data_IF_709760917152
#
_entry.id   IF_709760917152
#
_cell.length_a   1.000
_cell.length_b   1.000
_cell.length_c   1.000
_cell.angle_alpha   90.00
_cell.angle_beta   90.00
_cell.angle_gamma   90.00
#
_symmetry.space_group_name_H-M   'P 1'
#
loop_
_entity.id
_entity.type
_entity.pdbx_description
1 polymer ?
#
# COMPACT_ATOMS: atom_id res chain seq x y z
N UNK A 1 -17.74 13.69 -21.65
CA UNK A 1 -16.83 12.11 -21.42
C UNK A 1 -16.57 11.89 -19.87
N UNK A 2 -17.21 10.70 -19.35
CA UNK A 2 -16.99 10.30 -18.15
C UNK A 2 -15.37 9.90 -18.18
N UNK A 3 -15.30 9.38 -16.67
CA UNK A 3 -13.83 9.10 -16.55
C UNK A 3 -13.73 7.79 -17.11
N UNK A 4 -14.10 7.11 -16.97
CA UNK A 4 -14.16 5.88 -17.43
C UNK A 4 -13.73 6.09 -18.99
N UNK A 5 -14.83 6.72 -19.66
CA UNK A 5 -14.49 7.03 -21.12
C UNK A 5 -13.09 7.50 -21.09
N UNK A 6 -12.42 8.34 -20.41
CA UNK A 6 -11.04 8.93 -20.69
C UNK A 6 -9.95 8.20 -20.25
N UNK A 7 -10.06 7.11 -19.18
CA UNK A 7 -9.42 6.00 -18.86
C UNK A 7 -9.22 4.79 -20.23
N UNK A 8 -10.65 5.06 -20.86
CA UNK A 8 -11.18 3.67 -22.08
C UNK A 8 -9.68 4.29 -22.91
N UNK A 9 -10.08 5.39 -22.84
CA UNK A 9 -9.06 6.08 -24.33
C UNK A 9 -8.07 6.05 -24.41
N UNK A 10 -7.03 5.59 -23.13
CA UNK A 10 -5.78 5.78 -23.22
C UNK A 10 -5.23 4.31 -23.16
N UNK A 11 -5.72 3.23 -23.16
CA UNK A 11 -5.78 2.21 -23.70
C UNK A 11 -6.66 0.86 -23.96
N UNK A 12 -7.03 -0.30 -23.06
CA UNK A 12 -8.57 -0.94 -23.27
C UNK A 12 -8.74 -1.71 -22.05
N UNK A 13 -10.25 -1.37 -22.03
CA UNK A 13 -11.26 -1.65 -20.55
C UNK A 13 -10.99 -3.46 -20.60
N UNK A 14 -10.96 -3.54 -19.88
CA UNK A 14 -10.44 -5.02 -20.07
C UNK A 14 -12.00 -5.33 -18.29
N UNK A 15 -12.65 -4.98 -18.14
CA UNK A 15 -13.48 -4.95 -16.65
C UNK A 15 -14.29 -3.79 -15.93
N UNK A 16 -15.17 -4.00 -15.72
CA UNK A 16 -16.33 -2.34 -15.12
C UNK A 16 -16.08 -2.19 -13.67
N UNK A 17 -15.57 -2.86 -13.07
CA UNK A 17 -15.47 -2.89 -11.36
C UNK A 17 -15.54 -1.49 -10.77
N UNK A 18 -16.67 -1.16 -10.34
CA UNK A 18 -16.87 0.03 -9.67
C UNK A 18 -17.45 -0.28 -8.16
N UNK A 19 -16.59 0.36 -6.99
CA UNK A 19 -16.85 0.18 -5.49
C UNK A 19 -17.61 1.51 -5.05
N UNK A 20 -18.31 2.17 -5.71
CA UNK A 20 -19.40 3.71 -6.06
C UNK A 20 -20.17 2.77 -6.05
N UNK A 21 -20.69 1.54 -6.64
CA UNK A 21 -21.87 0.45 -6.62
C UNK A 21 -22.07 -0.06 -5.54
N UNK A 22 -21.43 -0.50 -4.94
CA UNK A 22 -21.20 -0.94 -3.43
C UNK A 22 -21.79 -0.17 -2.27
N UNK A 23 -21.32 1.35 -2.56
CA UNK A 23 -21.22 2.39 -1.66
C UNK A 23 -22.72 2.40 -0.86
N UNK A 24 -23.85 2.37 -1.57
CA UNK A 24 -25.42 2.26 -1.13
C UNK A 24 -25.37 0.70 -0.17
N UNK A 25 -24.81 -0.50 -0.18
CA UNK A 25 -25.04 -1.64 0.36
C UNK A 25 -23.96 -1.88 1.27
N UNK A 26 -22.70 -1.46 1.34
CA UNK A 26 -21.55 -1.44 2.44
C UNK A 26 -22.40 -1.10 4.10
N UNK A 27 -23.25 -0.23 4.39
CA UNK A 27 -24.04 0.37 5.59
C UNK A 27 -24.78 -1.01 6.00
N UNK A 28 -25.05 -2.18 5.21
CA UNK A 28 -25.88 -2.98 5.51
C UNK A 28 -25.08 -4.38 6.02
N UNK A 29 -23.94 -4.07 5.49
CA UNK A 29 -22.68 -4.90 6.29
C UNK A 29 -22.02 -4.69 7.40
N UNK A 30 -22.50 -5.62 8.63
CA UNK A 30 -22.18 -5.55 9.73
C UNK A 30 -20.69 -5.67 9.81
N UNK A 31 -20.12 -4.67 10.40
CA UNK A 31 -18.45 -4.89 10.97
C UNK A 31 -17.69 -4.20 9.51
N UNK A 32 -18.51 -3.41 8.84
CA UNK A 32 -17.37 -3.10 7.85
C UNK A 32 -17.65 -1.36 7.30
N UNK A 33 -16.58 -0.68 7.41
CA UNK A 33 -16.24 1.05 7.19
C UNK A 33 -15.81 0.83 5.77
N UNK A 34 -16.06 1.30 4.83
CA UNK A 34 -15.94 1.87 3.63
C UNK A 34 -14.61 2.76 3.70
N UNK A 35 -14.54 3.77 4.54
CA UNK A 35 -13.42 4.83 4.83
C UNK A 35 -11.87 4.03 5.65
N UNK A 36 -12.85 3.07 6.11
CA UNK A 36 -11.28 2.52 6.28
C UNK A 36 -10.60 1.36 5.58
N UNK A 37 -9.89 1.76 4.58
CA UNK A 37 -9.28 0.82 3.35
C UNK A 37 -9.85 0.24 3.04
N UNK A 38 -10.85 0.22 2.44
CA UNK A 38 -11.94 -0.40 1.29
C UNK A 38 -10.66 -0.63 -0.46
N UNK A 39 -10.81 0.04 -0.74
CA UNK A 39 -10.00 0.57 -1.87
C UNK A 39 -8.44 -0.59 -1.86
N UNK A 40 -7.42 -0.49 -0.71
CA UNK A 40 -6.52 -1.13 -0.82
C UNK A 40 -7.06 -2.36 -0.29
N UNK A 41 -8.53 -2.95 0.58
CA UNK A 41 -8.47 -4.32 0.30
C UNK A 41 -9.00 -5.04 -0.84
N UNK A 42 -9.53 -4.07 -1.84
CA UNK A 42 -9.90 -4.57 -3.42
C UNK A 42 -8.89 -4.56 -3.99
N UNK A 43 -7.79 -3.69 -3.60
CA UNK A 43 -6.80 -3.85 -4.42
C UNK A 43 -5.49 -5.10 -3.98
N UNK A 44 -5.47 -5.32 -2.96
CA UNK A 44 -4.88 -6.91 -2.61
C UNK A 44 -5.88 -8.28 -3.00
N UNK A 45 -7.06 -8.25 -2.68
CA UNK A 45 -7.79 -9.49 -3.14
C UNK A 45 -7.54 -9.73 -4.92
N UNK A 46 -7.79 -8.29 -5.69
CA UNK A 46 -7.33 -8.71 -6.77
C UNK A 46 -6.19 -8.85 -7.06
N UNK A 47 -4.91 -8.26 -6.35
CA UNK A 47 -3.63 -8.74 -6.51
C UNK A 47 -3.38 -10.18 -6.46
N UNK A 48 -3.95 -10.79 -5.28
CA UNK A 48 -3.95 -11.82 -4.77
C UNK A 48 -4.24 -13.02 -6.09
N UNK A 49 -5.92 -12.95 -6.67
CA UNK A 49 -5.87 -13.40 -7.82
C UNK A 49 -5.39 -13.46 -9.41
N UNK A 50 -4.91 -12.56 -9.69
CA UNK A 50 -4.38 -12.21 -10.88
C UNK A 50 -2.96 -12.98 -10.43
N UNK A 51 -1.89 -12.89 -9.24
CA UNK A 51 -1.14 -13.52 -9.19
C UNK A 51 -1.28 -14.93 -9.35
N UNK A 52 -2.47 -15.54 -8.61
CA UNK A 52 -2.85 -17.05 -8.19
C UNK A 52 -3.76 -17.85 -9.66
N UNK A 53 -3.80 -16.56 -10.62
CA UNK A 53 -4.37 -17.24 -12.09
C UNK A 53 -3.43 -17.72 -13.03
N UNK A 54 -3.46 -18.67 -13.29
CA UNK A 54 -2.76 -19.70 -14.91
C UNK A 54 -2.95 -18.19 -15.12
N UNK A 55 -2.00 -17.80 -16.62
CA UNK A 55 -2.02 -16.88 -17.64
C UNK A 55 -2.75 -16.93 -18.34
N UNK A 56 -3.88 -17.80 -18.43
CA UNK A 56 -5.00 -17.64 -19.19
C UNK A 56 -6.42 -17.11 -18.97
N UNK A 57 -6.57 -17.00 -17.34
CA UNK A 57 -7.64 -16.95 -16.58
C UNK A 57 -7.72 -15.20 -16.53
N UNK A 58 -6.59 -14.54 -16.35
CA UNK A 58 -6.78 -13.43 -15.53
C UNK A 58 -7.31 -12.18 -15.88
N UNK A 59 -8.15 -12.52 -17.38
CA UNK A 59 -9.50 -11.63 -17.39
C UNK A 59 -10.89 -11.52 -16.90
N UNK A 60 -11.11 -13.10 -16.61
CA UNK A 60 -12.00 -13.27 -16.30
C UNK A 60 -12.73 -13.36 -14.76
N UNK A 61 -11.69 -13.26 -14.06
CA UNK A 61 -11.46 -13.00 -12.42
C UNK A 61 -11.72 -11.19 -12.31
N UNK A 62 -11.75 -10.39 -13.08
CA UNK A 62 -11.75 -8.86 -13.45
C UNK A 62 -13.27 -8.80 -13.10
N UNK A 63 -14.10 -9.67 -13.21
CA UNK A 63 -15.83 -9.74 -12.57
C UNK A 63 -16.14 -9.71 -11.33
N UNK A 64 -16.00 -8.39 -10.67
CA UNK A 64 -16.95 -8.65 -9.43
C UNK A 64 -18.48 -8.43 -9.92
N UNK A 65 -19.01 -9.81 -9.65
CA UNK A 65 -20.88 -9.43 -9.58
C UNK A 65 -21.09 -7.89 -8.74
N UNK A 66 -22.13 -7.21 -9.52
CA UNK A 66 -22.46 -6.11 -8.82
C UNK A 66 -22.95 -6.19 -8.00
N UNK A 67 -23.21 -5.40 -6.47
CA UNK A 67 -24.01 -5.81 -5.47
C UNK A 67 -24.89 -6.27 -5.04
N UNK A 68 -25.95 -5.97 -6.48
CA UNK A 68 -27.26 -6.38 -6.68
C UNK A 68 -27.46 -7.81 -6.36
N UNK A 69 -25.99 -8.72 -6.82
CA UNK A 69 -26.37 -10.20 -6.31
C UNK A 69 -26.02 -10.60 -5.05
N UNK A 70 -25.56 -9.43 -4.01
CA UNK A 70 -24.66 -9.47 -2.86
C UNK A 70 -25.18 -9.99 -1.89
N UNK A 71 -26.34 -8.88 -1.67
CA UNK A 71 -27.68 -8.77 -1.08
C UNK A 71 -28.99 -10.12 -1.37
N UNK A 72 -29.30 -10.89 -0.78
CA UNK A 72 -30.33 -11.58 -1.41
C UNK A 72 -31.32 -10.66 -0.71
N UNK A 73 -32.88 -11.40 -1.68
CA UNK A 73 -33.69 -10.31 -1.59
C UNK A 73 -34.41 -10.52 -0.70
N UNK A 74 -33.79 -11.54 0.72
CA UNK A 74 -34.33 -11.64 1.99
C UNK A 74 -32.92 -11.28 3.16
N UNK A 75 -33.60 -10.93 4.34
CA UNK A 75 -32.38 -10.78 5.25
C UNK A 75 -31.92 -12.51 5.75
N UNK A 76 -30.87 -12.45 5.88
CA UNK A 76 -30.03 -13.97 6.33
C UNK A 76 -29.58 -14.64 5.74
N UNK A 77 -28.82 -14.77 4.40
CA UNK A 77 -28.40 -15.55 3.62
C UNK A 77 -26.96 -15.09 3.20
N UNK A 78 -26.18 -15.66 3.80
CA UNK A 78 -24.53 -15.24 3.87
C UNK A 78 -24.13 -15.54 2.02
N UNK A 79 -24.03 -14.82 1.08
CA UNK A 79 -24.05 -14.99 -0.22
C UNK A 79 -22.28 -15.29 -0.46
N UNK A 80 -22.18 -15.55 -1.33
CA UNK A 80 -20.36 -15.94 -1.86
C UNK A 80 -19.98 -14.48 -1.73
N UNK A 81 -20.73 -13.44 -2.63
CA UNK A 81 -20.51 -12.23 -2.60
C UNK A 81 -20.69 -11.56 -1.20
N UNK A 82 -21.40 -11.11 -0.77
CA UNK A 82 -21.50 -11.22 1.17
C UNK A 82 -19.99 -11.58 1.70
N UNK A 83 -19.71 -12.83 1.74
CA UNK A 83 -18.44 -12.86 2.35
C UNK A 83 -17.58 -12.33 1.63
N UNK A 84 -17.15 -11.79 0.24
CA UNK A 84 -16.15 -11.80 -0.82
C UNK A 84 -15.90 -9.95 -0.22
N UNK A 85 -17.18 -9.22 -0.19
CA UNK A 85 -17.16 -8.02 0.10
C UNK A 85 -16.55 -7.64 1.39
N UNK A 86 -17.03 -8.75 2.81
CA UNK A 86 -16.52 -8.55 4.04
C UNK A 86 -15.35 -8.87 4.15
N UNK A 87 -14.61 -10.47 3.45
CA UNK A 87 -13.24 -10.45 3.42
C UNK A 87 -12.54 -9.17 2.96
N UNK A 88 -12.88 -8.19 1.81
CA UNK A 88 -12.11 -7.16 1.36
C UNK A 88 -11.58 -6.21 2.40
N UNK A 89 -13.44 -5.35 2.70
CA UNK A 89 -13.60 -4.89 3.70
C UNK A 89 -12.60 -4.69 5.46
N UNK A 90 -12.81 -6.31 5.45
CA UNK A 90 -12.05 -6.58 6.56
C UNK A 90 -10.59 -6.95 6.90
N UNK A 91 -10.24 -7.09 5.70
CA UNK A 91 -9.07 -7.48 5.50
C UNK A 91 -8.01 -6.16 6.11
N UNK A 92 -8.55 -4.59 5.51
CA UNK A 92 -7.89 -3.75 5.46
C UNK A 92 -8.53 -2.29 6.30
N UNK A 93 -10.04 -2.80 7.72
CA UNK A 93 -10.32 -1.53 8.51
C UNK A 93 -8.95 -1.31 8.92
N UNK A 94 -8.93 -0.60 9.12
CA UNK A 94 -7.64 0.57 10.04
C UNK A 94 -6.37 0.34 9.26
N UNK A 95 -6.21 0.19 8.18
CA UNK A 95 -4.70 -0.09 7.21
C UNK A 95 -4.42 0.95 6.55
N UNK A 96 -3.00 0.98 6.03
CA UNK A 96 -2.52 1.65 5.40
C UNK A 96 -2.11 0.53 4.05
N UNK A 97 -2.00 1.37 2.44
CA UNK A 97 -1.30 0.62 1.01
C UNK A 97 -0.31 -0.14 1.19
N UNK A 98 -0.08 -0.13 2.54
CA UNK A 98 1.57 -0.27 2.62
C UNK A 98 2.04 -2.17 3.68
N UNK A 99 2.58 -2.72 2.92
CA UNK A 99 2.96 -4.21 3.35
C UNK A 99 4.60 -4.60 3.04
N UNK A 100 5.45 -5.01 4.46
CA UNK A 100 6.59 -4.94 4.15
C UNK A 100 6.98 -6.23 4.29
N UNK A 101 7.82 -7.18 3.50
CA UNK A 101 8.98 -8.12 4.27
C UNK A 101 9.40 -8.64 5.47
N UNK A 102 9.41 -6.97 6.00
CA UNK A 102 10.10 -7.08 7.66
C UNK A 102 9.65 -6.01 7.80
N UNK A 103 9.09 -5.65 9.43
CA UNK A 103 8.79 -3.67 9.95
C UNK A 103 10.03 -3.65 10.03
N UNK A 104 10.36 -2.15 9.97
CA UNK A 104 11.49 -1.09 10.59
C UNK A 104 11.81 -1.67 12.46
N UNK A 105 10.37 -2.29 13.12
CA UNK A 105 10.90 -2.78 14.38
C UNK A 105 11.47 -3.92 14.61
N UNK A 106 11.23 -4.58 13.37
CA UNK A 106 11.95 -6.28 13.47
C UNK A 106 13.04 -6.14 12.55
N UNK A 107 13.60 -5.23 11.50
CA UNK A 107 14.95 -5.19 11.03
C UNK A 107 16.04 -4.62 12.30
N UNK A 108 14.95 -3.50 12.67
CA UNK A 108 15.96 -2.68 13.81
C UNK A 108 16.37 -4.03 15.35
N UNK A 109 15.45 -4.72 15.38
CA UNK A 109 15.77 -5.39 16.54
C UNK A 109 16.52 -6.74 15.80
N UNK A 110 16.88 -6.60 14.11
CA UNK A 110 17.59 -7.48 14.04
C UNK A 110 19.51 -7.52 13.47
N UNK A 111 18.92 -6.02 13.59
CA UNK A 111 20.72 -4.80 13.71
C UNK A 111 21.34 -4.76 14.81
N UNK A 112 20.23 -4.61 15.84
CA UNK A 112 20.70 -4.29 16.73
C UNK A 112 20.95 -5.51 17.91
N UNK A 113 20.24 -6.55 18.08
CA UNK A 113 20.75 -7.54 18.29
C UNK A 113 22.05 -8.42 18.28
N UNK A 114 22.45 -8.61 17.23
CA UNK A 114 24.20 -9.08 17.27
C UNK A 114 25.09 -8.36 17.70
N UNK A 115 24.56 -6.37 17.93
CA UNK A 115 25.74 -5.42 18.97
C UNK A 115 25.81 -5.65 20.32
N UNK A 116 24.98 -6.86 20.85
CA UNK A 116 24.94 -7.31 22.65
C UNK A 116 26.12 -8.07 22.34
N UNK A 117 26.78 -8.90 21.45
CA UNK A 117 27.71 -9.74 21.52
C UNK A 117 29.11 -9.26 20.90
N UNK A 118 28.91 -8.08 20.12
CA UNK A 118 29.85 -7.62 19.43
C UNK A 118 31.47 -7.30 19.83
N UNK A 119 32.79 -7.31 19.50
CA UNK A 119 33.80 -6.87 20.30
C UNK A 119 33.23 -5.28 20.83
N UNK A 120 33.82 -5.16 22.36
CA UNK A 120 34.15 -3.63 22.35
C UNK A 120 35.12 -3.66 22.01
N UNK A 121 34.89 -1.69 21.42
CA UNK A 121 36.07 -0.88 21.70
C UNK A 121 36.14 0.24 22.41
N UNK A 122 37.14 0.89 22.85
CA UNK A 122 37.44 1.81 23.69
C UNK A 122 37.06 3.19 23.20
N UNK A 123 35.91 4.03 23.53
CA UNK A 123 35.51 5.23 22.86
C UNK A 123 35.59 6.00 23.90
N UNK A 124 36.12 7.19 23.63
CA UNK A 124 35.98 8.31 25.03
C UNK A 124 36.18 7.80 26.12
N UNK A 125 37.28 6.57 26.51
CA UNK A 125 37.44 5.96 27.97
C UNK A 125 36.26 5.12 28.36
N UNK A 126 35.57 4.97 27.08
CA UNK A 126 34.08 3.98 27.76
C UNK A 126 34.17 2.80 26.96
N UNK A 127 33.90 1.41 27.68
CA UNK A 127 33.65 0.10 26.19
C UNK A 127 32.23 0.33 25.78
N UNK A 128 32.62 0.91 24.33
CA UNK A 128 31.70 0.86 23.23
C UNK A 128 31.17 0.10 22.01
N UNK A 129 30.00 -0.56 21.28
CA UNK A 129 30.20 -1.03 20.36
C UNK A 129 29.85 0.09 19.11
N UNK A 130 30.53 -0.25 18.31
CA UNK A 130 30.18 0.22 17.03
C UNK A 130 28.53 0.22 15.78
N UNK A 131 28.11 1.31 15.97
CA UNK A 131 26.73 1.14 15.25
C UNK A 131 26.64 1.15 13.90
N UNK A 132 26.01 0.30 13.06
CA UNK A 132 26.21 0.30 11.44
C UNK A 132 25.40 1.56 11.07
N UNK A 133 25.91 1.96 9.64
CA UNK A 133 25.02 3.20 9.67
C UNK A 133 23.38 2.76 9.44
N UNK A 134 23.27 2.13 9.17
CA UNK A 134 21.62 1.05 8.60
C UNK A 134 21.10 1.31 9.78
N UNK A 135 21.50 0.44 11.17
CA UNK A 135 20.86 0.52 12.27
C UNK A 135 20.91 2.16 13.31
N UNK A 136 21.97 3.10 13.26
CA UNK A 136 22.14 4.39 13.37
C UNK A 136 20.75 5.22 12.80
N UNK A 137 20.04 5.03 11.23
CA UNK A 137 19.23 5.28 10.34
C UNK A 137 17.90 5.07 11.39
N UNK A 138 17.93 3.74 11.62
CA UNK A 138 16.48 3.34 11.90
C UNK A 138 16.32 3.75 13.42
N UNK A 139 17.33 3.83 14.45
CA UNK A 139 17.34 4.62 15.28
C UNK A 139 16.82 5.70 15.77
N UNK A 140 17.39 6.97 14.61
CA UNK A 140 17.10 8.34 14.59
C UNK A 140 15.38 8.50 14.13
N UNK A 141 15.51 7.66 13.68
CA UNK A 141 13.83 7.69 12.43
C UNK A 141 12.85 6.90 13.84
N UNK A 142 13.28 6.06 14.90
CA UNK A 142 12.26 5.65 15.94
C UNK A 142 12.05 6.57 16.77
N UNK A 143 13.85 7.46 17.47
CA UNK A 143 14.12 7.55 18.90
C UNK A 143 14.32 8.86 18.46
N UNK A 144 13.53 10.44 19.35
CA UNK A 144 14.35 11.58 19.68
C UNK A 144 15.12 11.13 20.51
N UNK A 145 16.40 11.00 19.76
CA UNK A 145 17.61 11.21 20.19
C UNK A 145 18.14 12.60 20.70
N UNK A 146 18.24 13.58 21.57
CA UNK A 146 18.44 14.36 22.22
C UNK A 146 19.70 14.72 22.21
N UNK A 147 20.57 13.62 22.31
CA UNK A 147 22.08 13.91 22.02
C UNK A 147 22.28 12.66 20.81
N UNK A 148 21.89 13.08 19.58
CA UNK A 148 22.46 11.88 18.85
C UNK A 148 24.11 11.46 18.23
N UNK A 149 24.12 10.35 18.85
CA UNK A 149 25.77 10.00 19.05
C UNK A 149 26.09 9.81 17.59
N UNK A 150 25.30 9.36 16.02
CA UNK A 150 25.02 9.25 15.08
C UNK A 150 25.78 10.19 13.89
N UNK A 151 26.70 9.54 13.26
CA UNK A 151 27.06 10.84 11.94
C UNK A 151 27.26 9.40 10.62
N UNK A 152 26.04 9.51 9.67
CA UNK A 152 25.59 8.75 8.81
C UNK A 152 26.54 9.04 7.75
N UNK A 153 27.84 9.87 7.70
CA UNK A 153 28.77 9.86 6.77
C UNK A 153 29.74 9.09 7.40
N UNK A 154 29.82 8.47 8.58
CA UNK A 154 30.75 7.07 8.89
C UNK A 154 30.49 5.93 8.78
N UNK A 155 31.61 5.07 9.02
CA UNK A 155 31.03 3.99 9.15
C UNK A 155 32.51 2.87 10.33
N UNK A 156 31.97 2.57 11.34
CA UNK A 156 29.97 2.60 11.89
C UNK A 156 29.80 4.28 12.38
N UNK A 157 28.73 4.60 12.63
CA UNK A 157 27.59 5.76 12.25
C UNK A 157 28.06 6.32 13.56
N UNK A 158 28.63 5.50 14.69
CA UNK A 158 28.85 5.70 15.89
C UNK A 158 29.41 4.89 17.11
N UNK A 159 29.57 5.25 18.36
CA UNK A 159 29.68 4.40 19.09
C UNK A 159 29.15 4.25 20.38
N UNK A 160 28.33 3.38 20.62
CA UNK A 160 27.47 3.63 21.74
C UNK A 160 27.80 2.30 22.97
N UNK A 161 27.40 2.67 24.58
CA UNK A 161 27.43 1.80 25.97
C UNK A 161 26.32 0.10 24.90
N UNK A 162 26.87 -0.81 25.40
CA UNK A 162 26.02 -2.04 25.30
C UNK A 162 24.26 -1.69 26.14
N UNK A 163 24.92 -1.31 26.99
CA UNK A 163 23.78 -1.10 27.99
C UNK A 163 22.40 -0.04 27.57
N UNK A 164 22.93 1.38 26.53
CA UNK A 164 22.13 1.93 25.88
C UNK A 164 21.34 0.92 24.81
N UNK A 165 22.44 0.22 23.95
CA UNK A 165 21.98 -0.87 23.15
C UNK A 165 20.66 -1.83 23.87
N UNK A 166 20.64 -2.11 25.11
CA UNK A 166 20.06 -3.00 25.39
C UNK A 166 18.63 -2.67 26.12
N UNK A 167 18.87 -1.36 26.51
CA UNK A 167 17.52 -0.38 26.72
C UNK A 167 16.92 0.38 25.53
N UNK A 168 17.47 0.24 24.15
CA UNK A 168 16.49 0.15 22.90
C UNK A 168 16.08 -0.95 22.58
N UNK A 169 16.79 -1.79 22.58
CA UNK A 169 16.01 -3.11 22.32
C UNK A 169 14.75 -3.92 23.44
N UNK A 170 14.83 -3.51 24.82
CA UNK A 170 14.28 -3.62 25.47
C UNK A 170 12.92 -2.70 25.11
N UNK A 171 13.08 -1.53 24.79
CA UNK A 171 11.95 -0.23 24.86
C UNK A 171 11.18 -0.57 23.15
N UNK A 172 12.05 -0.95 22.62
CA UNK A 172 11.31 -1.35 20.82
C UNK A 172 10.63 -3.00 21.21
N UNK A 173 11.32 -3.55 21.80
CA UNK A 173 10.59 -5.51 21.78
C UNK A 173 9.39 -4.98 22.94
N UNK A 174 9.03 -4.56 23.91
CA UNK A 174 7.94 -3.81 25.04
C UNK A 174 7.06 -3.07 24.17
N UNK A 175 7.09 -2.24 23.20
CA UNK A 175 6.41 -0.96 22.42
C UNK A 175 5.81 -2.25 21.52
N UNK A 176 4.30 -1.70 21.67
CA UNK A 176 3.12 -2.30 20.67
C UNK A 176 4.01 -2.13 18.78
N UNK A 177 4.07 -3.03 18.27
CA UNK A 177 4.16 -3.04 17.14
C UNK A 177 3.48 -2.61 16.24
N UNK A 178 3.34 -1.05 15.38
CA UNK A 178 2.67 -0.44 15.10
C UNK A 178 2.38 -1.15 14.13
N UNK A 179 1.98 -2.32 13.31
CA UNK A 179 1.82 -3.53 12.61
C UNK A 179 -0.13 -3.30 13.06
N UNK A 180 -0.21 -3.59 14.55
CA UNK A 180 -1.36 -4.08 14.88
C UNK A 180 -2.58 -2.29 15.17
N UNK A 181 -1.70 -1.17 14.73
CA UNK A 181 -2.52 0.34 14.85
C UNK A 181 -3.20 0.65 13.21
N UNK A 182 -3.99 1.80 13.96
CA UNK A 182 -4.60 2.19 12.72
C UNK A 182 -4.16 2.82 11.55
N UNK A 183 -2.52 3.10 11.54
CA UNK A 183 -2.10 3.76 10.60
C UNK A 183 -0.41 3.34 11.04
N UNK A 184 0.13 2.15 10.71
CA UNK A 184 1.70 1.30 11.00
C UNK A 184 2.58 2.18 9.83
N UNK A 185 3.11 3.61 10.32
CA UNK A 185 3.74 4.21 9.33
C UNK A 185 5.11 3.43 8.35
N UNK A 186 5.43 2.44 9.00
CA UNK A 186 6.45 1.17 8.61
C UNK A 186 5.68 0.16 7.94
N UNK A 187 4.02 -0.24 7.17
CA UNK A 187 3.49 -1.28 6.52
C UNK A 187 3.65 -2.14 7.97
N UNK A 188 2.42 -3.63 7.00
CA UNK A 188 2.59 -4.57 7.79
C UNK A 188 3.58 -6.21 7.12
N UNK A 189 3.92 -6.74 7.85
CA UNK A 189 4.90 -7.65 7.94
C UNK A 189 3.60 -8.57 7.47
N UNK A 190 4.16 -9.00 5.40
CA UNK A 190 3.65 -9.66 4.77
C UNK A 190 3.49 -11.04 5.89
N UNK A 191 4.19 -12.11 5.80
CA UNK A 191 4.48 -13.08 6.54
C UNK A 191 3.39 -13.26 7.33
N UNK A 192 3.23 -12.57 8.31
CA UNK A 192 2.39 -12.59 9.42
C UNK A 192 0.76 -12.11 9.14
N UNK A 193 0.61 -10.82 8.52
CA UNK A 193 -0.47 -10.84 7.99
C UNK A 193 -1.27 -11.70 7.08
N UNK A 194 -0.45 -12.08 5.72
CA UNK A 194 -0.89 -13.28 5.11
C UNK A 194 -1.58 -14.53 5.89
N UNK A 195 -0.86 -14.83 7.40
CA UNK A 195 -1.31 -15.93 7.70
C UNK A 195 -2.52 -15.37 8.46
N UNK A 196 -2.64 -14.77 8.85
CA UNK A 196 -3.88 -13.94 9.84
C UNK A 196 -5.13 -14.07 8.57
N UNK A 197 -5.19 -13.32 7.43
CA UNK A 197 -5.92 -14.17 6.09
C UNK A 197 -6.35 -15.42 6.09
N UNK A 198 -5.16 -15.75 5.51
CA UNK A 198 -5.47 -17.16 5.50
C UNK A 198 -6.33 -17.93 7.05
N UNK A 199 -6.15 -17.51 8.13
CA UNK A 199 -6.98 -18.08 9.36
C UNK A 199 -7.91 -17.47 9.20
N UNK A 200 -8.57 -16.37 8.64
CA UNK A 200 -9.52 -15.96 9.04
C UNK A 200 -10.48 -16.19 7.72
N UNK A 201 -9.92 -16.63 6.41
CA UNK A 201 -10.69 -16.84 5.36
C UNK A 201 -10.61 -18.44 4.82
N UNK A 202 -9.84 -19.26 6.30
CA UNK A 202 -9.53 -20.94 6.28
C UNK A 202 -10.79 -21.81 4.89
N UNK A 203 -12.02 -21.38 4.81
CA UNK A 203 -13.11 -21.76 3.89
C UNK A 203 -12.13 -22.00 2.24
N UNK A 204 -11.14 -21.21 1.77
CA UNK A 204 -10.63 -21.14 0.58
C UNK A 204 -9.56 -22.06 0.38
N UNK A 205 -9.02 -23.22 0.42
CA UNK A 205 -7.75 -23.82 0.09
C UNK A 205 -7.25 -23.43 -1.27
N UNK A 206 -7.82 -23.29 -1.86
CA UNK A 206 -7.34 -22.71 -3.25
C UNK A 206 -6.55 -21.48 -3.43
N UNK A 207 -6.91 -20.51 -2.54
CA UNK A 207 -6.86 -19.04 -3.04
C UNK A 207 -6.18 -18.63 -1.52
N UNK A 208 -5.19 -19.17 -0.92
CA UNK A 208 -4.65 -18.39 0.25
C UNK A 208 -4.11 -17.27 -0.35
N UNK A 209 -3.90 -16.24 1.13
CA UNK A 209 -2.60 -14.97 0.62
C UNK A 209 -1.55 -15.56 1.25
N UNK A 210 -0.87 -16.63 2.01
CA UNK A 210 0.08 -16.98 1.91
C UNK A 210 0.68 -17.24 0.75
N UNK A 211 0.09 -17.60 -0.14
CA UNK A 211 0.57 -17.87 -2.05
C UNK A 211 1.18 -16.72 -2.55
N UNK A 212 1.24 -15.93 -2.19
CA UNK A 212 2.23 -14.53 -2.28
C UNK A 212 2.93 -13.96 -1.43
N UNK A 213 3.94 -13.59 -2.17
CA UNK A 213 5.11 -12.86 -0.99
C UNK A 213 5.08 -11.27 -1.15
N UNK A 214 6.14 -10.54 -0.45
CA UNK A 214 6.55 -9.36 -1.12
C UNK A 214 7.61 -9.09 -1.41
N UNK A 215 7.84 -9.16 -2.91
CA UNK A 215 9.42 -8.68 -3.40
C UNK A 215 10.00 -7.53 -2.99
N UNK A 216 9.22 -6.59 -3.03
CA UNK A 216 9.76 -5.67 -2.19
C UNK A 216 8.54 -4.36 -1.89
N UNK A 217 8.94 -3.44 -1.49
CA UNK A 217 8.60 -2.20 -0.77
C UNK A 217 8.82 -1.04 -0.71
N UNK A 218 8.15 0.05 -0.83
CA UNK A 218 8.68 1.80 -0.58
C UNK A 218 7.58 1.60 0.63
N UNK A 219 8.61 2.48 1.92
CA UNK A 219 8.01 3.22 2.53
C UNK A 219 6.89 4.37 1.97
N UNK A 220 5.67 4.76 2.58
CA UNK A 220 4.68 5.56 2.65
C UNK A 220 5.87 6.93 3.07
N UNK A 221 6.00 7.70 1.96
CA UNK A 221 6.78 9.03 1.53
C UNK A 221 6.34 10.27 0.89
N UNK A 222 6.73 11.58 1.48
CA UNK A 222 6.06 12.46 1.03
C UNK A 222 6.71 13.25 -0.32
N UNK A 223 6.27 13.65 -0.79
CA UNK A 223 7.46 13.92 -2.48
C UNK A 223 7.04 15.00 -2.75
N UNK A 224 8.13 15.74 -3.60
CA UNK A 224 7.34 17.38 -3.97
C UNK A 224 6.73 17.42 -4.80
N UNK A 225 6.57 16.87 -5.82
CA UNK A 225 4.75 16.90 -6.69
C UNK A 225 4.57 15.69 -6.85
N UNK A 226 3.17 15.58 -7.70
CA UNK A 226 2.86 14.03 -8.19
C UNK A 226 3.63 13.75 -9.11
N UNK A 227 4.41 14.14 -9.92
CA UNK A 227 5.33 14.26 -10.90
C UNK A 227 6.46 13.45 -10.42
N UNK A 228 7.07 13.90 -8.95
CA UNK A 228 8.11 13.21 -8.57
C UNK A 228 8.10 11.83 -8.39
N UNK A 229 6.79 11.59 -7.29
CA UNK A 229 6.16 10.08 -7.03
C UNK A 229 6.09 9.12 -8.38
N UNK A 230 5.43 9.66 -9.40
CA UNK A 230 5.32 8.92 -10.15
C UNK A 230 6.55 8.67 -11.28
N UNK A 231 7.74 9.52 -10.98
CA UNK A 231 8.97 8.97 -11.63
C UNK A 231 9.28 8.01 -10.95
N UNK A 232 9.53 8.23 -9.79
CA UNK A 232 9.90 7.00 -8.52
C UNK A 232 9.53 5.65 -8.99
N UNK A 233 8.10 5.67 -9.11
CA UNK A 233 7.22 4.50 -9.22
C UNK A 233 7.40 3.88 -10.22
N UNK A 234 7.39 4.98 -11.34
CA UNK A 234 7.85 3.93 -13.07
C UNK A 234 9.04 3.54 -13.27
N UNK A 235 10.47 4.25 -12.34
CA UNK A 235 11.29 3.56 -12.56
C UNK A 235 11.86 1.84 -11.16
N UNK A 236 10.93 2.02 -10.45
CA UNK A 236 11.08 1.26 -9.09
C UNK A 236 9.82 0.37 -8.97
N UNK A 237 8.67 0.64 -8.85
CA UNK A 237 7.63 0.26 -8.54
C UNK A 237 6.92 -1.15 -9.15
N UNK A 238 7.32 -1.13 -10.63
CA UNK A 238 7.22 -2.52 -11.53
C UNK A 238 8.09 -3.59 -11.36
N UNK A 239 7.67 -4.46 -12.01
CA UNK A 239 8.78 -5.64 -12.33
C UNK A 239 7.89 -7.09 -13.42
N UNK A 240 8.17 -7.32 -13.48
CA UNK A 240 7.85 -8.62 -15.09
C UNK A 240 7.11 -9.70 -14.01
N UNK A 241 5.98 -10.09 -14.30
CA UNK A 241 5.17 -10.76 -13.58
C UNK A 241 4.81 -10.87 -12.01
N UNK A 242 4.51 -10.01 -11.72
CA UNK A 242 4.83 -9.08 -10.40
C UNK A 242 3.27 -8.32 -10.24
N UNK A 243 2.59 -8.11 -9.46
CA UNK A 243 1.86 -7.38 -8.99
C UNK A 243 2.32 -6.00 -7.80
N UNK A 244 1.80 -4.72 -8.53
CA UNK A 244 2.16 -3.78 -7.16
C UNK A 244 0.92 -3.09 -6.94
N UNK A 245 0.57 -3.21 -5.58
CA UNK A 245 -0.19 -2.26 -4.93
C UNK A 245 -0.02 -1.27 -4.58
N UNK A 246 -0.13 0.55 -5.64
CA UNK A 246 0.16 1.82 -5.01
C UNK A 246 -0.89 2.00 -4.01
N UNK A 247 -0.37 3.01 -3.05
CA UNK A 247 -1.19 3.70 -2.19
C UNK A 247 -0.40 5.05 -2.62
N UNK A 248 -1.35 6.03 -2.48
CA UNK A 248 -1.52 7.28 -2.47
C UNK A 248 -2.01 8.46 -2.07
N UNK A 249 -1.62 9.62 -1.88
CA UNK A 249 -2.65 10.36 -1.22
C UNK A 249 -2.36 11.76 -1.02
N UNK A 250 -2.97 12.36 -0.11
CA UNK A 250 -2.66 14.06 0.27
C UNK A 250 -2.23 14.11 1.87
N UNK A 251 -1.68 15.07 2.12
CA UNK A 251 -0.84 15.31 3.56
C UNK A 251 -2.60 15.71 4.35
N UNK A 252 -2.59 14.63 5.35
CA UNK A 252 -3.49 14.36 6.21
C UNK A 252 -5.09 13.91 5.97
N UNK A 253 -4.99 13.11 4.58
CA UNK A 253 -6.08 12.38 4.14
C UNK A 253 -5.64 10.67 3.58
N UNK A 254 -7.10 10.18 3.73
CA UNK A 254 -6.95 8.45 4.06
C UNK A 254 -6.46 8.20 2.65
N UNK A 255 -6.11 9.00 1.70
CA UNK A 255 -5.57 8.22 0.24
C UNK A 255 -6.64 7.59 -0.67
N UNK A 256 -5.85 6.86 -1.65
CA UNK A 256 -6.77 5.92 -2.27
C UNK A 256 -5.26 4.61 -2.92
N UNK A 257 -5.75 3.66 -3.10
CA UNK A 257 -5.11 2.11 -3.36
C UNK A 257 -5.63 2.06 -4.80
N UNK A 258 -4.45 1.71 -5.69
CA UNK A 258 -4.70 1.03 -7.59
C UNK A 258 -3.57 -0.35 -6.66
N UNK A 259 -4.02 -0.84 -8.26
CA UNK A 259 -3.05 -2.02 -8.38
C UNK A 259 -2.84 -2.28 -9.60
N UNK A 260 -1.55 -2.57 -10.08
CA UNK A 260 -0.52 -2.75 -11.41
C UNK A 260 0.09 -3.89 -11.49
N UNK A 261 -0.51 -5.03 -12.09
CA UNK A 261 0.06 -6.21 -12.80
C UNK A 261 0.39 -5.85 -14.12
N UNK A 262 2.38 -6.00 -14.16
CA UNK A 262 3.08 -6.21 -15.18
C UNK A 262 3.23 -7.32 -16.19
N UNK A 263 2.73 -8.03 -17.19
CA UNK A 263 2.73 -8.92 -17.79
C UNK A 263 3.37 -8.88 -18.87
N UNK A 264 4.60 -9.42 -19.25
CA UNK A 264 5.43 -8.79 -20.36
C UNK A 264 5.97 -7.27 -20.51
N UNK A 265 5.18 -6.58 -21.13
CA UNK A 265 4.75 -5.56 -21.35
C UNK A 265 3.81 -5.04 -21.73
N UNK A 266 2.86 -5.77 -20.76
CA UNK A 266 1.43 -4.85 -20.64
C UNK A 266 1.05 -4.83 -19.25
N UNK A 267 0.69 -3.27 -18.82
CA UNK A 267 0.19 -2.79 -17.90
C UNK A 267 -0.89 -3.25 -17.50
N UNK A 268 -1.38 -4.11 -16.73
CA UNK A 268 -2.91 -4.16 -16.05
C UNK A 268 -3.23 -3.36 -15.29
N UNK A 269 -3.85 -1.77 -15.25
CA UNK A 269 -3.97 -1.05 -14.10
C UNK A 269 -5.53 -1.60 -13.65
N UNK A 270 -5.66 -1.57 -12.62
CA UNK A 270 -6.73 -1.82 -11.60
C UNK A 270 -7.07 -0.70 -10.57
N UNK A 271 -7.94 0.13 -11.05
CA UNK A 271 -8.64 1.11 -10.04
C UNK A 271 -9.86 0.66 -9.56
N UNK A 272 -10.30 0.64 -7.99
CA UNK A 272 -11.64 0.17 -7.74
C UNK A 272 -12.72 1.04 -7.62
N UNK A 273 -12.00 2.15 -7.93
CA UNK A 273 -13.42 2.98 -8.52
C UNK A 273 -14.01 2.70 -9.83
N UNK A 274 -12.90 2.32 -11.18
CA UNK A 274 -13.05 3.18 -12.25
C UNK A 274 -12.96 1.93 -12.91
N UNK A 275 -12.02 0.62 -12.81
CA UNK A 275 -12.37 -0.89 -13.65
C UNK A 275 -11.04 -1.10 -13.15
N UNK A 276 -10.68 -2.15 -14.54
CA UNK A 276 -9.43 -2.62 -15.25
C UNK A 276 -9.53 -2.42 -16.46
N UNK A 277 -8.06 -1.84 -17.07
CA UNK A 277 -7.29 -0.99 -18.10
C UNK A 277 -6.37 -2.19 -17.86
N UNK A 278 -5.79 -2.35 -19.75
CA UNK A 278 -4.60 -2.64 -20.07
C UNK A 278 -4.08 -1.85 -20.65
N UNK A 279 -2.72 -0.85 -20.55
CA UNK A 279 -2.04 -0.07 -20.98
C UNK A 279 -0.57 -0.52 -21.48
N UNK A 280 -0.43 0.40 -22.39
CA UNK A 280 1.14 0.67 -22.50
C UNK A 280 1.96 1.37 -21.45
N UNK A 281 3.24 1.29 -20.79
CA UNK A 281 3.64 2.17 -20.04
C UNK A 281 3.60 3.61 -20.24
N UNK A 282 3.05 4.64 -21.25
CA UNK A 282 2.92 6.02 -21.66
C UNK A 282 1.24 5.33 -21.15
N UNK A 283 0.35 4.85 -21.74
CA UNK A 283 -1.07 4.89 -21.74
C UNK A 283 -1.28 4.94 -19.50
N UNK A 284 -0.18 4.17 -19.32
CA UNK A 284 -0.09 4.21 -17.80
C UNK A 284 0.27 5.63 -16.85
N UNK A 285 1.31 6.02 -17.64
CA UNK A 285 1.88 7.45 -16.86
C UNK A 285 0.74 8.51 -17.34
N UNK A 286 -0.05 8.32 -18.38
CA UNK A 286 -0.88 9.71 -18.58
C UNK A 286 -2.51 9.20 -17.76
N UNK A 287 -2.31 7.83 -17.63
CA UNK A 287 -3.61 7.71 -16.62
C UNK A 287 -3.73 8.05 -15.15
N UNK A 288 -2.48 7.90 -14.64
CA UNK A 288 -1.99 7.96 -12.81
C UNK A 288 -1.97 9.49 -13.22
N UNK A 289 -1.58 10.50 -14.51
CA UNK A 289 -1.51 11.65 -14.00
C UNK A 289 -3.00 12.22 -14.39
N UNK A 290 -4.07 11.51 -15.02
CA UNK A 290 -5.21 12.00 -14.88
C UNK A 290 -5.82 11.93 -13.29
N UNK A 291 -5.42 10.38 -12.86
CA UNK A 291 -6.08 10.27 -11.55
C UNK A 291 -6.20 10.98 -10.58
N UNK A 292 -4.39 11.36 -10.15
CA UNK A 292 -3.63 11.73 -9.43
C UNK A 292 -3.02 12.91 -9.75
N UNK A 293 -2.80 13.80 -10.69
CA UNK A 293 -1.98 14.62 -10.87
C UNK A 293 -2.42 16.23 -10.56
N UNK A 294 -1.42 17.20 -10.21
CA UNK A 294 -1.75 18.27 -10.62
C UNK A 294 -2.94 18.84 -11.44
N UNK A 295 -3.67 20.07 -11.21
CA UNK A 295 -4.47 20.76 -12.43
C UNK A 295 -3.45 21.18 -13.56
N UNK A 296 -4.02 20.56 -14.78
CA UNK A 296 -3.55 21.81 -15.45
C UNK A 296 -3.66 22.60 -15.71
N UNK A 297 -3.41 23.81 -15.28
CA UNK A 297 -3.75 25.58 -15.58
C UNK A 297 -3.43 25.57 -17.08
N UNK A 298 -4.35 25.45 -17.48
CA UNK A 298 -4.47 25.99 -19.37
C UNK A 298 -5.42 27.47 -18.94
N UNK A 299 -4.33 28.45 -19.86
CA UNK A 299 -4.96 30.32 -19.81
C UNK A 299 -6.25 30.24 -19.98
N UNK A 300 -6.81 29.26 -20.23
CA UNK A 300 -8.46 29.45 -20.85
C UNK A 300 -9.46 29.69 -19.93
N UNK A 301 -9.23 29.73 -19.37
CA UNK A 301 -10.16 29.73 -17.52
C UNK A 301 -11.51 28.40 -17.91
N UNK A 302 -11.37 27.99 -18.37
CA UNK A 302 -13.06 26.98 -19.21
C UNK A 302 -12.11 25.47 -18.19
N UNK A 303 -12.71 24.98 -16.77
CA UNK A 303 -12.97 23.37 -16.87
C UNK A 303 -11.47 23.00 -16.64
N UNK A 304 -10.26 23.23 -16.71
CA UNK A 304 -9.21 22.73 -16.77
C UNK A 304 -9.11 21.44 -15.80
N UNK A 305 -8.85 20.14 -15.86
CA UNK A 305 -9.09 19.13 -15.68
C UNK A 305 -7.96 18.97 -13.86
N UNK A 306 -9.08 19.19 -13.12
CA UNK A 306 -8.94 18.63 -11.91
C UNK A 306 -8.70 17.18 -11.71
N UNK A 307 -7.75 16.58 -11.67
CA UNK A 307 -7.39 15.23 -10.91
C UNK A 307 -8.86 14.90 -10.58
N UNK A 308 -9.27 13.64 -11.11
CA UNK A 308 -10.32 12.99 -10.82
C UNK A 308 -10.90 12.76 -9.30
N UNK A 309 -9.93 12.49 -8.39
CA UNK A 309 -10.00 12.42 -7.16
C UNK A 309 -9.80 13.66 -6.43
N UNK A 310 -9.92 14.84 -7.14
CA UNK A 310 -10.10 16.13 -6.39
C UNK A 310 -11.45 16.59 -6.91
N UNK A 311 -12.37 16.24 -7.81
CA UNK A 311 -13.41 16.44 -8.07
C UNK A 311 -14.39 15.94 -7.10
N UNK A 312 -15.01 17.02 -6.23
CA UNK A 312 -16.06 17.03 -5.17
C UNK A 312 -17.56 16.27 -6.09
N UNK A 313 -18.13 15.06 -5.76
CA UNK A 313 -19.70 14.97 -5.63
C UNK A 313 -20.85 15.54 -5.75
N UNK A 314 -20.07 16.18 -4.31
CA UNK A 314 -21.11 17.87 -3.83
C UNK A 314 -20.77 18.96 -4.34
N UNK A 315 -21.80 20.09 -5.50
CA UNK A 315 -21.48 21.56 -5.66
C UNK A 315 -20.76 22.28 -4.92
N UNK A 316 -20.89 22.00 -3.58
CA UNK A 316 -20.59 23.56 -2.53
C UNK A 316 -19.39 24.23 -2.57
N UNK A 317 -18.59 23.24 -2.06
CA UNK A 317 -16.77 23.91 -2.27
C UNK A 317 -15.77 22.63 -2.82
N UNK A 318 -14.26 23.00 -3.23
CA UNK A 318 -13.50 21.95 -3.46
C UNK A 318 -12.66 21.39 -1.65
N UNK A 319 -12.63 20.04 -1.39
CA UNK A 319 -12.03 19.27 -0.90
C UNK A 319 -10.68 19.94 -0.77
N UNK A 320 -10.32 20.37 0.10
CA UNK A 320 -8.85 20.76 0.03
C UNK A 320 -7.70 20.76 -0.97
N UNK A 321 -7.17 21.87 -1.45
CA UNK A 321 -6.69 21.93 -2.83
C UNK A 321 -5.39 20.85 -2.86
N UNK A 322 -4.53 20.66 -1.39
CA UNK A 322 -3.11 19.85 -1.09
C UNK A 322 -3.39 18.60 -2.24
N UNK A 323 -2.04 18.94 -2.93
CA UNK A 323 -1.55 18.07 -3.85
C UNK A 323 -1.52 16.48 -3.47
N UNK A 324 -1.54 15.69 -4.07
CA UNK A 324 -1.35 14.42 -4.28
C UNK A 324 -0.58 13.75 -4.15
N UNK A 325 0.90 14.19 -2.80
CA UNK A 325 2.29 14.22 -2.85
C UNK A 325 2.40 12.46 -1.93
N UNK A 326 1.16 12.20 -1.11
CA UNK A 326 2.00 10.47 -0.88
C UNK A 326 1.85 9.45 -1.48
N UNK A 327 2.68 8.74 -1.33
CA UNK A 327 2.90 7.73 -2.46
C UNK A 327 3.75 6.33 -1.50
N UNK A 328 3.29 5.20 -1.42
CA UNK A 328 4.01 3.55 -1.43
C UNK A 328 3.65 3.41 -2.11
N UNK A 329 4.00 1.80 -2.51
CA UNK A 329 4.04 0.94 -3.17
C UNK A 329 4.47 -0.60 -2.40
N UNK A 330 3.87 -1.49 -3.02
CA UNK A 330 4.47 -2.94 -2.72
C UNK A 330 4.23 -3.76 -4.10
N UNK A 331 5.60 -4.26 -4.03
CA UNK A 331 5.30 -5.56 -5.17
C UNK A 331 5.13 -7.02 -4.82
N UNK A 332 4.25 -7.59 -5.00
CA UNK A 332 4.07 -9.05 -5.02
C UNK A 332 4.67 -9.94 -6.05
N UNK A 333 4.77 -11.33 -5.58
CA UNK A 333 4.76 -12.15 -6.62
C UNK A 333 4.48 -13.35 -6.08
N UNK A 334 3.84 -14.50 -7.29
CA UNK A 334 3.27 -15.58 -6.89
C UNK A 334 4.53 -16.56 -6.24
N UNK A 335 4.14 -17.46 -4.91
CA UNK A 335 4.97 -18.27 -4.48
C UNK A 335 5.02 -19.32 -5.74
N UNK A 336 6.54 -19.83 -6.10
CA UNK A 336 7.30 -20.85 -7.09
C UNK A 336 6.75 -22.24 -6.38
#
# INVERSE_FOLDING_TARGET
MTVRDRLASLGTALGDFNQGEFGKDFSMIEGVNPAEGYCAGVALDWTRRVLQSGSGRQAKFLHYASAKNALPSGVGTDTRQTRTLRRMATAFSGQGASYVTTTRKTELIALLTPLLTAPLVNYNSSPCVGVPSAAAKLLMERFDLQDNPFDLGYEPAGFVSRNRIQNWLNTITQGVDPQHSKLADGGREWGQYAKELDDKFSGSKKRKFGKIHVVTSSNQQTYGSPGAWRTELLANGFQTDCCTIVGVGAPGDEGHAVAVHLLGADYRFFDPNYGVYKYSLEGLRTALQHLFGAPFFTDDGLDADLPVYRRRTDSTKPKDTKPWTRMSYTIFAANS
#
